data_IF_601893887054
#
_entry.id   IF_601893887054
#
_cell.length_a   1.000
_cell.length_b   1.000
_cell.length_c   1.000
_cell.angle_alpha   90.00
_cell.angle_beta   90.00
_cell.angle_gamma   90.00
#
_symmetry.space_group_name_H-M   'P 1'
#
loop_
_entity.id
_entity.type
_entity.pdbx_description
1 polymer ?
#
# COMPACT_ATOMS: atom_id res chain seq x y z
N UNK A 1 0.81 -27.51 3.80
CA UNK A 1 0.57 -28.24 5.27
C UNK A 1 -0.70 -28.17 5.49
N UNK A 2 -1.42 -29.46 5.33
CA UNK A 2 -2.64 -30.06 5.74
C UNK A 2 -2.96 -29.80 7.37
N UNK A 3 -4.40 -28.74 6.47
CA UNK A 3 -5.21 -28.57 7.63
C UNK A 3 -6.58 -29.45 7.27
N UNK A 4 -6.67 -30.72 8.50
CA UNK A 4 -7.03 -31.59 8.49
C UNK A 4 -7.75 -31.84 9.84
N UNK A 5 -8.82 -31.62 10.28
CA UNK A 5 -9.48 -31.70 11.03
C UNK A 5 -10.79 -33.07 11.45
N UNK A 6 -10.34 -34.32 11.65
CA UNK A 6 -11.29 -35.16 11.93
C UNK A 6 -11.23 -35.13 13.76
N UNK A 7 -12.56 -34.72 14.45
CA UNK A 7 -13.14 -35.04 15.35
C UNK A 7 -14.46 -34.86 15.53
N UNK A 8 -14.94 -35.89 16.20
CA UNK A 8 -16.43 -36.52 16.34
C UNK A 8 -16.66 -35.40 17.77
N UNK A 9 -18.69 -34.72 17.93
CA UNK A 9 -18.58 -34.25 18.96
C UNK A 9 -19.60 -33.42 19.14
N UNK A 10 -20.36 -33.51 19.31
CA UNK A 10 -21.67 -32.61 18.94
C UNK A 10 -21.81 -31.66 20.58
N UNK A 11 -21.13 -30.45 20.61
CA UNK A 11 -21.53 -29.16 21.46
C UNK A 11 -20.82 -27.53 20.96
N UNK A 12 -21.91 -26.99 21.13
CA UNK A 12 -22.10 -25.26 20.33
C UNK A 12 -21.43 -24.78 19.35
N UNK A 13 -21.80 -24.65 17.91
CA UNK A 13 -21.14 -24.50 17.26
C UNK A 13 -21.44 -22.66 17.24
N UNK A 14 -20.06 -22.17 17.68
CA UNK A 14 -19.72 -20.98 17.73
C UNK A 14 -18.78 -20.61 16.97
N UNK A 15 -19.42 -20.78 15.24
CA UNK A 15 -18.75 -20.16 14.30
C UNK A 15 -18.05 -19.40 14.55
N UNK A 16 -16.70 -19.25 14.82
CA UNK A 16 -15.66 -18.64 14.78
C UNK A 16 -15.00 -18.48 13.35
N UNK A 17 -15.54 -17.56 12.76
CA UNK A 17 -15.17 -17.19 11.48
C UNK A 17 -13.99 -16.46 11.02
N UNK A 18 -12.91 -17.41 11.34
CA UNK A 18 -11.51 -16.90 11.26
C UNK A 18 -11.10 -16.32 9.89
N UNK A 19 -11.66 -15.45 9.93
CA UNK A 19 -11.51 -14.73 8.16
C UNK A 19 -9.65 -14.74 8.37
N UNK A 20 -9.03 -15.50 7.20
CA UNK A 20 -8.26 -15.53 6.84
C UNK A 20 -7.22 -14.32 6.24
N UNK A 21 -6.86 -13.05 6.97
CA UNK A 21 -6.80 -12.20 6.16
C UNK A 21 -5.66 -12.58 5.08
N UNK A 22 -6.25 -12.43 3.43
CA UNK A 22 -5.62 -12.55 2.09
C UNK A 22 -4.06 -11.59 2.70
N UNK A 23 -2.85 -12.18 2.84
CA UNK A 23 -1.87 -11.24 2.52
C UNK A 23 -1.64 -10.84 1.20
N UNK A 24 -1.75 -10.04 0.26
CA UNK A 24 -1.46 -9.94 -0.82
C UNK A 24 0.21 -9.71 -1.10
N UNK A 25 0.76 -10.96 -1.74
CA UNK A 25 1.91 -10.92 -2.01
C UNK A 25 2.45 -10.91 -3.30
N UNK A 26 3.31 -9.27 -3.03
CA UNK A 26 4.09 -8.64 -3.67
C UNK A 26 4.90 -9.76 -4.53
N UNK A 27 5.31 -9.52 -5.74
CA UNK A 27 6.56 -10.24 -5.98
C UNK A 27 7.81 -9.46 -6.56
N UNK A 28 8.86 -9.94 -5.93
CA UNK A 28 9.93 -9.17 -6.17
C UNK A 28 10.26 -8.23 -7.34
N UNK A 29 9.89 -9.15 -8.89
CA UNK A 29 10.08 -8.51 -10.42
C UNK A 29 8.90 -7.43 -10.27
N UNK A 30 8.48 -7.20 -9.35
CA UNK A 30 7.13 -6.02 -9.48
C UNK A 30 7.75 -4.72 -8.68
N UNK A 31 8.36 -4.81 -8.00
CA UNK A 31 9.15 -3.65 -7.12
C UNK A 31 9.70 -2.56 -7.79
N UNK A 32 9.86 -1.51 -7.23
CA UNK A 32 10.71 -0.49 -8.16
C UNK A 32 12.31 -0.63 -8.80
N UNK A 33 12.68 -1.42 -7.56
CA UNK A 33 14.28 -1.75 -8.03
C UNK A 33 14.88 -2.32 -9.40
N UNK A 34 15.71 -0.97 -10.01
CA UNK A 34 16.45 -1.45 -10.87
C UNK A 34 15.49 -0.82 -12.53
N UNK A 35 14.01 -0.68 -12.32
CA UNK A 35 13.20 -0.26 -12.93
C UNK A 35 13.64 1.16 -13.54
N UNK A 36 13.09 1.51 -14.86
CA UNK A 36 13.55 2.84 -15.54
C UNK A 36 12.58 3.74 -14.65
N UNK A 37 12.80 5.26 -15.06
CA UNK A 37 12.01 6.15 -14.91
C UNK A 37 10.57 6.07 -15.96
N UNK A 38 9.62 6.15 -15.38
CA UNK A 38 8.29 6.49 -16.10
C UNK A 38 7.26 4.72 -15.78
N UNK A 39 8.53 3.91 -15.10
CA UNK A 39 7.58 2.81 -14.72
C UNK A 39 6.96 2.57 -13.79
N UNK A 40 5.48 1.70 -13.61
CA UNK A 40 4.97 1.30 -13.04
C UNK A 40 5.36 0.16 -11.97
N UNK A 41 5.02 0.04 -10.39
CA UNK A 41 5.86 -0.41 -9.33
C UNK A 41 5.04 -0.46 -8.51
N UNK A 42 5.72 -1.64 -7.31
CA UNK A 42 5.49 -1.39 -6.26
C UNK A 42 6.68 -1.00 -5.73
N UNK A 43 6.34 0.07 -4.50
CA UNK A 43 7.95 1.17 -4.01
C UNK A 43 7.30 0.80 -2.65
N UNK A 44 8.90 0.29 -2.36
CA UNK A 44 9.06 0.01 -0.72
C UNK A 44 8.81 1.85 0.04
N UNK A 45 7.85 1.45 1.49
CA UNK A 45 7.73 2.71 2.10
C UNK A 45 9.29 2.71 3.16
N UNK A 46 9.77 4.33 2.69
CA UNK A 46 10.71 4.47 4.13
C UNK A 46 10.66 4.82 5.18
N UNK A 47 8.83 4.85 5.72
CA UNK A 47 8.53 5.40 6.77
C UNK A 47 7.93 3.57 7.53
N UNK A 48 7.76 2.81 6.65
CA UNK A 48 7.60 1.31 7.12
C UNK A 48 8.30 -0.05 6.05
N UNK A 49 9.61 -0.02 6.59
CA UNK A 49 10.26 -1.35 5.87
C UNK A 49 9.65 -2.51 5.52
N UNK A 50 9.90 -3.07 4.70
CA UNK A 50 8.39 -3.99 4.14
C UNK A 50 7.16 -4.39 3.62
N UNK A 51 7.01 -2.83 3.61
CA UNK A 51 6.00 -2.24 3.54
C UNK A 51 5.66 -1.52 1.99
N UNK A 52 4.56 -1.53 1.20
CA UNK A 52 4.72 -1.35 -0.30
C UNK A 52 2.87 -0.54 -0.38
N UNK A 53 3.77 0.40 -1.67
CA UNK A 53 2.67 1.27 -2.18
C UNK A 53 2.80 1.36 -3.49
N UNK A 54 1.71 1.31 -4.49
CA UNK A 54 1.67 1.10 -6.01
C UNK A 54 2.32 2.74 -6.39
N UNK A 55 2.86 2.57 -7.14
CA UNK A 55 3.64 3.83 -7.46
C UNK A 55 3.46 3.75 -9.53
N UNK A 56 2.44 4.26 -9.54
CA UNK A 56 1.53 4.66 -11.14
C UNK A 56 3.21 5.50 -12.28
N UNK A 57 3.85 6.42 -11.31
CA UNK A 57 4.66 7.10 -12.42
C UNK A 57 6.12 7.10 -11.27
N UNK A 58 6.95 6.20 -11.78
CA UNK A 58 8.22 6.33 -10.96
C UNK A 58 9.24 7.33 -11.31
N UNK A 59 9.96 8.45 -10.33
CA UNK A 59 10.79 8.95 -10.87
C UNK A 59 12.22 8.55 -10.70
N UNK A 60 13.44 8.97 -10.77
CA UNK A 60 14.95 8.62 -10.49
C UNK A 60 14.76 9.36 -9.38
N UNK A 61 15.80 8.24 -8.56
CA UNK A 61 15.49 8.52 -6.91
C UNK A 61 14.49 8.41 -5.84
N UNK A 62 12.76 8.39 -6.37
CA UNK A 62 12.06 8.80 -6.16
C UNK A 62 12.10 7.78 -4.80
N UNK A 63 11.10 8.06 -3.62
CA UNK A 63 11.13 7.56 -2.22
C UNK A 63 9.68 7.86 -1.89
N UNK A 64 9.27 7.05 -1.16
CA UNK A 64 7.90 7.21 -0.98
C UNK A 64 7.39 7.08 0.89
N UNK A 65 7.02 7.43 1.55
CA UNK A 65 6.35 7.47 2.94
C UNK A 65 5.04 7.40 3.28
N UNK A 66 4.14 6.64 3.80
CA UNK A 66 2.53 6.69 4.13
C UNK A 66 2.34 6.74 6.33
N UNK A 67 1.61 7.38 6.01
CA UNK A 67 1.61 7.82 7.86
C UNK A 67 0.15 7.08 8.33
N UNK A 68 -0.17 6.28 7.06
CA UNK A 68 -1.49 5.20 7.73
C UNK A 68 -1.08 3.63 7.83
N UNK A 69 -1.61 2.64 8.16
CA UNK A 69 -1.28 1.39 8.48
C UNK A 69 -0.37 0.73 7.05
N UNK A 70 -0.13 -0.28 7.97
CA UNK A 70 0.78 -1.44 7.05
C UNK A 70 -0.02 -2.40 6.98
N UNK A 71 -1.00 -2.63 6.60
CA UNK A 71 -1.45 -4.31 6.66
C UNK A 71 -1.59 -5.47 5.28
N UNK A 72 -1.44 -6.56 5.84
CA UNK A 72 -0.60 -7.52 4.41
C UNK A 72 0.81 -7.20 3.43
N UNK A 73 1.41 -6.52 4.13
CA UNK A 73 2.47 -6.05 3.39
C UNK A 73 2.06 -4.62 2.44
N UNK A 74 1.16 -4.46 2.41
CA UNK A 74 0.98 -2.85 1.72
C UNK A 74 0.29 -1.86 2.49
N UNK A 75 0.68 -1.15 2.21
CA UNK A 75 -0.38 0.67 2.82
C UNK A 75 -1.48 0.32 2.65
N UNK A 76 -2.62 1.17 3.97
CA UNK A 76 -3.79 0.85 4.16
C UNK A 76 -4.41 1.66 4.53
N UNK A 77 -5.63 2.09 4.65
CA UNK A 77 -6.61 2.91 5.79
C UNK A 77 -6.27 4.16 5.01
N UNK A 78 -6.67 5.14 5.88
CA UNK A 78 -6.69 6.73 5.96
C UNK A 78 -5.33 7.07 6.20
N UNK A 79 -4.54 8.10 5.66
CA UNK A 79 -3.49 8.75 6.12
C UNK A 79 -2.60 9.56 4.97
N UNK A 80 -1.21 10.36 4.84
CA UNK A 80 -0.97 10.80 4.03
C UNK A 80 0.38 10.13 3.71
N UNK A 81 0.40 10.29 2.22
CA UNK A 81 1.27 9.46 0.96
C UNK A 81 2.21 10.79 0.77
N UNK A 82 3.64 10.38 1.03
CA UNK A 82 4.36 11.33 0.61
C UNK A 82 5.47 10.65 -0.75
N UNK A 83 5.51 11.22 -1.68
CA UNK A 83 6.64 11.32 -2.79
C UNK A 83 7.79 12.32 -2.54
N UNK A 84 8.72 11.83 -2.79
CA UNK A 84 10.07 12.14 -2.53
C UNK A 84 10.99 12.59 -4.10
N UNK A 85 11.56 13.26 -4.15
CA UNK A 85 12.24 13.28 -5.53
C UNK A 85 13.18 14.24 -6.21
N UNK A 86 14.53 14.15 -6.26
CA UNK A 86 15.18 15.65 -6.66
C UNK A 86 14.98 16.72 -5.73
N UNK A 87 14.74 16.69 -4.26
CA UNK A 87 14.28 17.58 -3.41
C UNK A 87 13.32 18.37 -3.76
N UNK A 88 11.91 17.30 -4.33
CA UNK A 88 10.67 17.94 -3.97
C UNK A 88 10.27 17.26 -3.77
N UNK A 89 8.83 17.22 -2.95
CA UNK A 89 7.70 16.54 -2.44
C UNK A 89 6.61 16.79 -3.06
N UNK A 90 5.68 15.52 -2.93
CA UNK A 90 4.44 15.87 -3.48
C UNK A 90 3.88 15.11 -2.16
N UNK A 91 2.77 15.85 -1.70
CA UNK A 91 1.87 14.92 -0.79
C UNK A 91 0.56 14.52 -1.00
N UNK A 92 0.00 13.84 -0.54
CA UNK A 92 -1.97 13.38 -1.13
C UNK A 92 -2.21 12.95 0.01
N UNK A 93 -3.33 13.32 0.73
CA UNK A 93 -4.33 12.93 2.03
C UNK A 93 -5.31 12.20 1.45
N UNK A 94 -5.75 11.23 2.01
CA UNK A 94 -6.93 10.10 1.38
C UNK A 94 -6.62 8.53 2.09
N UNK A 95 -7.70 7.95 1.34
CA UNK A 95 -7.27 6.07 1.87
C UNK A 95 -6.75 5.76 0.47
N UNK A 96 -5.62 4.48 1.25
CA UNK A 96 -5.11 3.83 0.30
C UNK A 96 -6.04 2.39 0.45
N UNK A 97 -6.26 1.23 -0.11
CA UNK A 97 -6.91 -0.04 -0.23
C UNK A 97 -6.00 -0.29 -1.30
N UNK A 98 -5.30 -1.41 -0.13
CA UNK A 98 -4.31 -2.75 -1.45
C UNK A 98 -3.08 -1.76 -1.74
N UNK A 99 -2.77 -1.09 -0.76
CA UNK A 99 -1.58 0.13 -1.38
C UNK A 99 -1.55 1.01 -2.77
N UNK A 100 -2.95 0.94 -3.14
CA UNK A 100 -3.26 2.04 -3.94
C UNK A 100 -4.41 3.00 -3.98
N UNK A 101 -4.52 4.34 -3.85
CA UNK A 101 -5.07 5.62 -3.65
C UNK A 101 -6.91 5.09 -4.10
N UNK A 102 -7.77 5.21 -3.47
CA UNK A 102 -9.08 4.84 -3.45
C UNK A 102 -9.91 6.14 -2.76
N UNK A 103 -11.41 6.55 -3.63
CA UNK A 103 -12.03 7.66 -3.42
C UNK A 103 -11.28 9.17 -3.28
N UNK A 104 -12.26 9.70 -2.57
CA UNK A 104 -11.34 11.48 -2.93
C UNK A 104 -10.08 11.58 -1.83
N UNK A 105 -8.92 12.19 -2.80
CA UNK A 105 -8.12 12.48 -2.17
C UNK A 105 -7.34 14.09 -2.41
N UNK A 106 -6.61 14.80 -1.59
CA UNK A 106 -6.57 16.03 -1.60
C UNK A 106 -5.01 15.74 -2.08
N UNK A 107 -4.11 16.14 -2.96
CA UNK A 107 -3.09 16.70 -3.23
C UNK A 107 -2.66 17.79 -3.31
N UNK A 108 -1.46 17.96 -2.91
CA UNK A 108 -0.45 19.23 -2.58
C UNK A 108 1.25 18.97 -3.39
N UNK A 109 1.20 19.82 -5.03
CA UNK A 109 1.75 19.37 -5.70
C UNK A 109 2.90 20.26 -5.40
N UNK A 110 4.31 19.73 -5.48
CA UNK A 110 5.61 20.36 -5.63
C UNK A 110 5.79 21.70 -5.72
N UNK A 111 4.75 22.63 -6.58
CA UNK A 111 5.01 23.69 -6.95
C UNK A 111 4.03 24.93 -6.49
N UNK A 112 3.25 23.54 -5.00
CA UNK A 112 2.51 24.56 -4.20
C UNK A 112 1.08 23.94 -4.83
N UNK A 113 0.66 23.69 -6.25
CA UNK A 113 -0.40 23.72 -6.03
C UNK A 113 -1.21 22.54 -5.68
N UNK A 114 -2.35 22.92 -5.17
CA UNK A 114 -3.43 22.38 -4.29
C UNK A 114 -4.64 21.85 -5.76
N UNK A 115 -5.03 19.91 -5.63
CA UNK A 115 -5.95 19.36 -6.14
C UNK A 115 -6.86 18.50 -5.91
N UNK A 116 -7.99 18.71 -5.65
CA UNK A 116 -8.65 17.74 -5.26
C UNK A 116 -9.03 16.34 -6.38
N UNK A 117 -8.77 15.20 -6.02
CA UNK A 117 -9.17 14.24 -6.73
C UNK A 117 -10.06 13.23 -6.30
N UNK A 118 -10.51 12.13 -7.57
CA UNK A 118 -10.99 11.28 -6.99
C UNK A 118 -10.56 10.12 -7.42
N UNK A 119 -9.83 8.70 -7.19
CA UNK A 119 -9.88 7.66 -7.79
C UNK A 119 -10.46 6.48 -7.35
#
# INVERSE_FOLDING_TARGET
>A
MNCGIRLIGVLAAVLLLTACATTQQIDVVDTCAGKPPRSQCWMELESHPGCFVWNAFLQEGMTASWSGECAGNVADGEGELLFTWSGKVQAGRGALVSGKPQGPWTLNHADGRKEDVNY
#
